data_IF_833606673709
#
_entry.id   IF_833606673709
#
_cell.length_a   1.000
_cell.length_b   1.000
_cell.length_c   1.000
_cell.angle_alpha   90.00
_cell.angle_beta   90.00
_cell.angle_gamma   90.00
#
_symmetry.space_group_name_H-M   'P 1'
#
loop_
_entity.id
_entity.type
_entity.pdbx_description
1 polymer ?
#
# COMPACT_ATOMS: atom_id res chain seq x y z
N UNK A 1 -6.38 -24.15 4.03
CA UNK A 1 -5.16 -23.22 4.08
C UNK A 1 -5.61 -21.84 3.88
N UNK A 2 -4.93 -21.00 5.01
CA UNK A 2 -5.31 -19.33 4.41
C UNK A 2 -4.23 -18.75 3.91
N UNK A 3 -4.52 -17.95 2.74
CA UNK A 3 -3.46 -17.37 1.37
C UNK A 3 -3.24 -15.70 1.93
N UNK A 4 -2.17 -15.41 2.01
CA UNK A 4 -2.47 -13.80 1.60
C UNK A 4 -1.84 -13.67 0.76
N UNK A 5 -1.69 -11.81 0.35
CA UNK A 5 -1.91 -11.36 -0.70
C UNK A 5 -1.45 -9.71 -0.13
N UNK A 6 -0.09 -9.60 -1.14
CA UNK A 6 0.67 -8.17 -0.84
C UNK A 6 -0.25 -7.20 -1.43
N UNK A 7 -0.46 -6.01 -0.38
CA UNK A 7 -0.97 -4.45 -1.18
C UNK A 7 0.64 -3.67 -1.11
N UNK A 8 0.87 -2.93 -1.94
CA UNK A 8 1.91 -2.47 -1.73
C UNK A 8 1.81 -1.08 -2.63
N UNK A 9 2.54 -0.16 -2.24
CA UNK A 9 2.34 2.11 -2.95
C UNK A 9 3.31 1.98 -2.74
N UNK A 10 3.44 3.18 -3.71
CA UNK A 10 4.62 4.09 -3.88
C UNK A 10 3.37 5.57 -3.42
N UNK A 11 3.70 5.79 -2.04
CA UNK A 11 2.54 7.08 -1.83
C UNK A 11 3.24 8.42 -1.83
N UNK A 12 2.39 9.49 -1.61
CA UNK A 12 3.24 10.87 -1.84
C UNK A 12 3.48 10.92 0.25
N UNK A 13 4.57 11.39 0.06
CA UNK A 13 4.54 11.83 1.57
C UNK A 13 3.81 12.01 2.63
N UNK A 14 3.68 11.70 3.79
CA UNK A 14 2.49 12.32 4.89
C UNK A 14 0.98 11.36 4.91
N UNK A 15 0.88 10.57 3.60
CA UNK A 15 -0.66 9.96 3.97
C UNK A 15 -0.45 8.67 4.38
N UNK A 16 0.57 7.70 4.45
CA UNK A 16 1.37 6.44 4.75
C UNK A 16 0.65 6.12 6.36
N UNK A 17 0.91 7.10 7.33
CA UNK A 17 0.49 7.18 8.52
C UNK A 17 -0.82 7.02 8.92
N UNK A 18 -1.49 7.75 8.22
CA UNK A 18 -2.85 7.62 8.40
C UNK A 18 -3.65 6.06 7.97
N UNK A 19 -3.34 5.47 6.76
CA UNK A 19 -3.34 4.07 5.93
C UNK A 19 -3.16 3.25 7.40
N UNK A 20 -1.82 3.55 7.69
CA UNK A 20 -1.25 2.08 8.55
C UNK A 20 -1.95 2.19 10.15
N UNK A 21 -2.00 3.71 10.73
CA UNK A 21 -3.21 3.34 11.32
C UNK A 21 -4.75 3.16 11.34
N UNK A 22 -5.14 3.28 10.23
CA UNK A 22 -6.87 2.88 10.11
C UNK A 22 -7.03 1.23 9.92
N UNK A 23 -5.21 0.66 9.09
CA UNK A 23 -5.77 -0.58 9.39
C UNK A 23 -5.49 -1.56 10.21
N UNK A 24 -4.67 -0.82 10.95
CA UNK A 24 -3.93 -1.44 12.90
C UNK A 24 -4.96 -2.25 13.30
N UNK A 25 -6.73 -1.82 13.34
CA UNK A 25 -7.64 -2.28 13.92
C UNK A 25 -8.05 -3.11 12.93
N UNK A 26 -7.88 -3.65 11.59
CA UNK A 26 -8.22 -4.15 10.98
C UNK A 26 -8.00 -5.88 10.99
N UNK A 27 -8.33 -7.11 11.54
CA UNK A 27 -8.46 -8.49 11.75
C UNK A 27 -8.02 -9.10 10.35
N UNK A 28 -8.64 -8.62 9.24
CA UNK A 28 -8.11 -9.16 8.03
C UNK A 28 -6.43 -8.69 7.58
N UNK A 29 -5.79 -7.69 8.25
CA UNK A 29 -4.70 -7.27 8.05
C UNK A 29 -3.96 -7.49 9.02
N UNK A 30 -2.78 -8.79 8.23
CA UNK A 30 -2.06 -9.35 9.17
C UNK A 30 -0.61 -8.42 9.42
N UNK A 31 -0.08 -7.28 8.46
CA UNK A 31 0.77 -6.13 8.64
C UNK A 31 0.62 -5.00 8.11
N UNK A 32 0.92 -4.33 8.43
CA UNK A 32 1.57 -2.87 7.75
C UNK A 32 2.10 -2.17 8.50
N UNK A 33 2.78 -1.11 7.09
CA UNK A 33 3.58 -0.29 7.55
C UNK A 33 4.25 0.21 6.35
N UNK A 34 4.86 1.31 6.43
CA UNK A 34 5.48 2.12 5.84
C UNK A 34 7.07 2.29 6.03
N UNK A 35 8.12 2.43 4.87
CA UNK A 35 9.38 3.61 5.13
C UNK A 35 9.41 4.43 3.65
N UNK A 36 10.41 5.72 4.61
CA UNK A 36 10.54 6.60 3.29
C UNK A 36 11.17 6.21 2.50
N UNK A 37 11.19 6.31 1.00
CA UNK A 37 12.23 5.90 0.04
C UNK A 37 12.46 7.15 -1.11
N UNK A 38 12.18 6.69 -2.12
CA UNK A 38 13.10 7.82 -3.33
C UNK A 38 11.96 6.71 -4.27
N UNK A 39 10.97 7.74 -5.06
CA UNK A 39 10.55 7.52 -6.10
C UNK A 39 11.09 6.61 -7.26
N UNK A 40 12.17 7.47 -7.68
CA UNK A 40 12.99 7.32 -8.93
C UNK A 40 13.96 6.23 -8.42
N UNK A 41 14.15 5.70 -7.45
CA UNK A 41 15.07 4.31 -6.66
C UNK A 41 14.04 3.19 -7.28
N UNK A 42 12.67 3.20 -7.35
CA UNK A 42 12.15 2.06 -7.81
C UNK A 42 11.65 2.04 -9.04
N UNK A 43 11.06 3.85 -9.23
CA UNK A 43 10.00 4.33 -10.94
C UNK A 43 10.21 5.37 -11.22
N UNK A 44 10.73 5.48 -12.58
CA UNK A 44 10.68 6.62 -13.27
C UNK A 44 9.71 7.49 -12.96
N UNK A 45 8.72 7.90 -11.92
CA UNK A 45 7.51 8.40 -11.87
C UNK A 45 7.66 9.67 -11.53
N UNK A 46 7.66 10.80 -12.70
CA UNK A 46 7.65 12.10 -12.61
C UNK A 46 6.22 12.85 -12.22
N UNK A 47 5.20 12.01 -12.10
CA UNK A 47 3.93 12.60 -12.25
C UNK A 47 3.45 13.00 -10.37
N UNK A 48 4.66 12.21 -9.34
CA UNK A 48 4.51 12.90 -8.05
C UNK A 48 5.13 14.54 -7.60
N UNK A 49 5.75 14.82 -8.90
CA UNK A 49 6.41 16.54 -8.43
C UNK A 49 7.99 16.13 -7.66
N UNK A 50 8.26 16.06 -6.39
CA UNK A 50 9.46 16.23 -6.65
C UNK A 50 9.68 14.75 -6.18
N UNK A 51 9.34 13.74 -6.83
CA UNK A 51 9.97 12.40 -6.79
C UNK A 51 11.15 11.71 -5.99
N UNK A 52 11.48 12.47 -5.55
CA UNK A 52 12.65 12.51 -4.62
C UNK A 52 12.23 12.08 -2.93
N UNK A 53 10.64 11.98 -2.93
CA UNK A 53 10.51 12.01 -1.50
C UNK A 53 9.01 11.17 -1.44
N UNK A 54 9.09 9.92 -1.22
CA UNK A 54 7.92 9.39 -1.39
C UNK A 54 7.63 8.54 -0.23
N UNK A 55 6.81 7.28 0.27
CA UNK A 55 6.57 6.32 1.49
C UNK A 55 6.31 5.44 0.43
N UNK A 56 7.20 3.89 0.81
CA UNK A 56 6.55 3.05 0.50
C UNK A 56 6.11 1.94 1.50
N UNK A 57 4.48 2.42 1.11
CA UNK A 57 3.59 1.01 1.65
C UNK A 57 3.67 -0.19 1.50
N UNK A 58 3.81 -1.33 2.62
CA UNK A 58 3.70 -2.63 2.48
C UNK A 58 2.66 -3.12 3.53
N UNK A 59 1.64 -3.62 2.91
CA UNK A 59 0.12 -4.42 3.57
C UNK A 59 0.04 -5.62 3.17
N UNK A 60 -0.04 -6.58 4.20
CA UNK A 60 -0.52 -7.83 4.06
C UNK A 60 -1.67 -8.01 4.41
N UNK A 61 -2.29 -8.71 3.33
CA UNK A 61 -3.75 -9.02 4.36
C UNK A 61 -4.69 -10.45 3.59
N UNK A 62 -5.55 -10.65 3.90
CA UNK A 62 -5.99 -12.04 3.81
C UNK A 62 -6.23 -11.96 2.46
N UNK A 63 -6.21 -12.99 1.77
CA UNK A 63 -6.38 -13.15 0.19
C UNK A 63 -8.25 -13.04 0.06
N UNK A 64 -9.27 -13.51 0.68
CA UNK A 64 -10.20 -13.16 0.64
C UNK A 64 -11.10 -11.75 0.93
N UNK A 65 -9.90 -10.64 1.32
CA UNK A 65 -10.75 -9.57 1.89
C UNK A 65 -9.57 -8.60 1.42
N UNK A 66 -8.65 -8.93 0.21
CA UNK A 66 -7.55 -8.14 -0.72
C UNK A 66 -8.20 -7.22 -1.61
N UNK A 67 -9.56 -7.68 -2.16
CA UNK A 67 -10.10 -6.54 -3.07
C UNK A 67 -10.53 -5.84 -2.11
N UNK A 68 -11.24 -5.95 -1.48
CA UNK A 68 -12.00 -4.47 -0.49
C UNK A 68 -10.76 -4.43 0.46
N UNK A 69 -9.71 -4.52 0.67
CA UNK A 69 -9.19 -3.73 1.30
C UNK A 69 -8.09 -2.74 0.35
N UNK A 70 -8.21 -3.35 -0.56
CA UNK A 70 -7.50 -2.32 -1.73
C UNK A 70 -8.56 -1.20 -2.57
N UNK A 71 -9.82 -1.69 -2.48
CA UNK A 71 -10.28 -0.68 -2.92
C UNK A 71 -10.65 0.40 -2.18
N UNK A 72 -10.52 0.10 -0.66
CA UNK A 72 -10.63 1.38 0.38
C UNK A 72 -9.66 2.36 0.03
N UNK A 73 -8.47 0.94 0.03
CA UNK A 73 -6.55 2.31 -0.46
C UNK A 73 -7.28 3.12 -1.48
N UNK A 74 -7.65 2.71 -2.52
CA UNK A 74 -8.05 3.41 -3.61
C UNK A 74 -8.61 4.72 -3.34
N UNK A 75 -9.88 4.33 -3.03
CA UNK A 75 -10.71 5.63 -2.25
C UNK A 75 -10.16 6.28 -1.13
N UNK A 76 -9.71 6.10 -0.14
CA UNK A 76 -9.12 6.74 1.00
C UNK A 76 -7.64 7.54 0.24
N UNK A 77 -7.22 7.43 -0.63
CA UNK A 77 -5.95 7.88 -1.72
C UNK A 77 -6.43 8.74 -3.00
N UNK A 78 -7.60 8.91 -3.32
CA UNK A 78 -8.39 9.35 -3.91
C UNK A 78 -7.90 9.46 -5.58
N UNK A 79 -7.16 7.80 -5.53
CA UNK A 79 -6.17 7.66 -6.46
C UNK A 79 -6.80 8.16 -8.38
N UNK A 80 -8.62 8.08 -8.24
CA UNK A 80 -9.14 8.08 -9.36
C UNK A 80 -9.10 10.11 -9.97
N UNK A 81 -9.05 10.79 -9.32
CA UNK A 81 -8.48 11.97 -8.98
C UNK A 81 -8.02 12.88 -8.55
N UNK A 82 -6.78 12.50 -7.73
CA UNK A 82 -5.50 13.02 -7.33
C UNK A 82 -4.67 12.41 -7.54
N UNK A 83 -3.19 13.47 -7.53
CA UNK A 83 -2.28 12.06 -7.80
C UNK A 83 -1.34 11.71 -6.48
N UNK A 84 -2.30 10.84 -5.60
CA UNK A 84 -1.50 10.65 -4.28
C UNK A 84 -0.63 9.62 -4.48
N UNK A 85 -0.39 9.16 -5.28
CA UNK A 85 0.66 8.02 -5.57
C UNK A 85 -0.01 6.50 -6.26
N UNK A 86 0.88 5.41 -6.36
CA UNK A 86 0.33 4.01 -6.86
C UNK A 86 0.26 2.96 -6.13
N UNK A 87 -0.96 2.29 -6.09
CA UNK A 87 -1.23 0.83 -5.44
C UNK A 87 -1.25 -0.36 -6.17
N UNK A 88 -0.71 -1.42 -6.40
CA UNK A 88 -0.77 -2.20 -6.87
C UNK A 88 -1.00 -3.37 -5.81
N UNK A 89 -0.73 -4.94 -6.37
CA UNK A 89 -1.30 -6.04 -5.29
C UNK A 89 -0.92 -7.28 -5.75
N UNK A 90 0.05 -7.74 -5.55
CA UNK A 90 0.57 -9.13 -5.95
C UNK A 90 -0.09 -10.08 -5.40
N UNK A 91 0.23 -11.24 -6.29
CA UNK A 91 -0.70 -12.25 -6.27
C UNK A 91 -0.32 -13.13 -5.00
N UNK A 92 -1.09 -14.15 -4.63
CA UNK A 92 -1.43 -14.24 -3.30
C UNK A 92 -0.19 -15.29 -3.22
N UNK A 93 0.65 -14.65 -1.31
CA UNK A 93 1.74 -15.08 -1.05
C UNK A 93 1.78 -16.62 -0.47
N UNK A 94 2.07 -17.83 -0.62
CA UNK A 94 1.95 -19.12 -0.32
C UNK A 94 2.57 -19.59 0.65
N UNK A 95 3.41 -18.78 1.32
CA UNK A 95 4.06 -18.80 2.32
C UNK A 95 4.74 -17.61 3.20
N UNK A 96 4.41 -17.31 4.40
CA UNK A 96 4.69 -16.29 5.26
C UNK A 96 4.96 -17.17 6.83
N UNK A 97 6.39 -16.56 7.09
CA UNK A 97 7.26 -16.72 8.52
C UNK A 97 6.37 -15.25 9.18
N UNK A 98 5.78 -15.51 10.00
CA UNK A 98 5.93 -14.25 11.09
C UNK A 98 6.96 -14.70 12.21
#
# INVERSE_FOLDING_TARGET
MAKYVEIGGLIKKGLSHSIVEKLSNNKDVISAGYANGRATDLFDIQQFGDASEAEILTIIVKERKSNKIFDELHAFLKLSSENNGVIYKFDSINKISL
#
